data_IF_007409658719
#
_entry.id   IF_007409658719
#
_cell.length_a   1.000
_cell.length_b   1.000
_cell.length_c   1.000
_cell.angle_alpha   90.00
_cell.angle_beta   90.00
_cell.angle_gamma   90.00
#
_symmetry.space_group_name_H-M   'P 1'
#
loop_
_entity.id
_entity.type
_entity.pdbx_description
1 polymer ?
#
# COMPACT_ATOMS: atom_id res chain seq x y z
N UNK A 1 -17.99 -17.35 -9.45
CA UNK A 1 -18.41 -16.77 -7.99
C UNK A 1 -17.32 -16.87 -7.58
N UNK A 2 -15.68 -15.70 -7.86
CA UNK A 2 -14.86 -15.77 -6.85
C UNK A 2 -15.11 -16.08 -5.38
N UNK A 3 -14.79 -17.09 -4.68
CA UNK A 3 -14.83 -17.43 -3.57
C UNK A 3 -14.27 -16.47 -2.68
N UNK A 4 -14.26 -15.19 -2.13
CA UNK A 4 -13.34 -13.88 -1.77
C UNK A 4 -13.20 -13.80 -0.47
N UNK A 5 -12.40 -15.10 0.13
CA UNK A 5 -12.14 -15.58 1.16
C UNK A 5 -11.05 -14.37 2.08
N UNK A 6 -11.72 -13.95 3.11
CA UNK A 6 -10.85 -12.89 3.68
C UNK A 6 -9.39 -12.83 3.87
N UNK A 7 -8.48 -13.93 4.19
CA UNK A 7 -7.21 -14.08 4.29
C UNK A 7 -6.68 -13.86 3.06
N UNK A 8 -7.58 -14.25 1.75
CA UNK A 8 -6.92 -13.91 0.45
C UNK A 8 -7.09 -12.02 0.02
N UNK A 9 -7.97 -11.86 0.97
CA UNK A 9 -8.07 -10.35 0.72
C UNK A 9 -6.51 -9.54 1.67
N UNK A 10 -6.85 -10.32 3.09
CA UNK A 10 -5.64 -9.92 3.51
C UNK A 10 -4.21 -9.83 2.75
N UNK A 11 -4.53 -11.03 2.78
CA UNK A 11 -2.70 -11.39 2.28
C UNK A 11 -3.03 -9.91 1.05
N UNK A 12 -3.56 -9.59 -0.12
CA UNK A 12 -3.24 -9.23 -1.12
C UNK A 12 -3.15 -7.76 -1.05
N UNK A 13 -3.81 -7.53 0.20
CA UNK A 13 -3.63 -5.54 0.66
C UNK A 13 -2.65 -5.97 1.22
N UNK A 14 -1.88 -6.60 2.14
CA UNK A 14 -0.67 -6.84 2.45
C UNK A 14 0.69 -6.37 1.36
N UNK A 15 -0.02 -7.38 0.50
CA UNK A 15 1.34 -7.33 -0.66
C UNK A 15 1.47 -5.99 -1.38
N UNK A 16 0.35 -5.13 -1.98
CA UNK A 16 -0.07 -4.36 -2.00
C UNK A 16 0.70 -2.78 -1.58
N UNK A 17 0.36 -3.14 -0.29
CA UNK A 17 1.50 -2.28 0.67
C UNK A 17 2.68 -2.13 0.43
N UNK A 18 3.19 -3.55 0.91
CA UNK A 18 4.48 -3.81 0.55
C UNK A 18 5.22 -3.13 -0.95
N UNK A 19 4.24 -3.34 -2.27
CA UNK A 19 4.94 -2.74 -3.50
C UNK A 19 5.01 -1.76 -3.13
N UNK A 20 3.73 -0.91 -2.55
CA UNK A 20 4.39 0.44 -2.25
C UNK A 20 4.91 0.74 -1.89
N UNK A 21 5.51 0.46 -0.67
CA UNK A 21 7.08 1.15 0.11
C UNK A 21 8.07 0.80 -0.26
N UNK A 22 7.91 -0.82 -0.57
CA UNK A 22 9.47 -0.88 -1.73
C UNK A 22 9.61 0.13 -3.32
N UNK A 23 8.35 0.38 -3.86
CA UNK A 23 8.25 1.68 -4.89
C UNK A 23 9.03 2.99 -4.50
N UNK A 24 8.56 3.58 -3.17
CA UNK A 24 8.95 4.69 -2.05
C UNK A 24 10.45 4.33 -2.04
N UNK A 25 10.90 2.98 -1.65
CA UNK A 25 12.15 3.09 -1.39
C UNK A 25 13.28 2.89 -2.17
N UNK A 26 12.44 2.69 -3.54
CA UNK A 26 13.77 3.13 -4.61
C UNK A 26 13.20 4.13 -5.36
N UNK A 27 12.38 4.82 -4.84
CA UNK A 27 12.62 6.91 -5.37
C UNK A 27 13.56 7.16 -4.86
N UNK A 28 13.90 7.51 -3.75
CA UNK A 28 14.71 7.90 -3.05
C UNK A 28 15.12 7.24 -2.01
N UNK A 29 14.05 7.26 -0.96
CA UNK A 29 14.17 6.65 0.66
C UNK A 29 14.69 6.32 1.19
N UNK A 30 15.07 4.99 0.57
CA UNK A 30 16.62 3.94 0.82
C UNK A 30 17.53 4.76 0.93
N UNK A 31 18.06 5.44 -0.10
CA UNK A 31 19.15 6.31 -0.55
C UNK A 31 19.29 7.59 1.23
N UNK A 32 18.15 8.20 1.22
CA UNK A 32 18.25 9.22 2.48
C UNK A 32 17.91 8.95 3.45
N UNK A 33 17.47 7.42 4.06
CA UNK A 33 17.24 7.29 5.13
C UNK A 33 18.39 5.85 5.57
N UNK A 34 18.62 5.18 4.57
CA UNK A 34 19.53 4.27 4.79
C UNK A 34 21.13 4.65 4.51
N UNK A 35 21.05 4.44 3.57
CA UNK A 35 22.61 5.11 2.40
C UNK A 35 23.37 6.06 3.13
N UNK A 36 22.86 7.70 2.85
CA UNK A 36 23.30 9.27 3.95
C UNK A 36 23.55 8.51 5.37
N UNK A 37 22.88 7.96 5.78
CA UNK A 37 22.99 7.90 7.76
C UNK A 37 24.03 6.52 7.75
N UNK A 38 24.91 6.00 7.02
CA UNK A 38 25.67 4.96 7.09
C UNK A 38 26.89 5.36 6.88
N UNK A 39 28.09 4.97 7.59
CA UNK A 39 29.36 5.28 7.93
C UNK A 39 29.92 4.02 8.16
N UNK A 40 29.81 3.38 7.02
CA UNK A 40 30.85 1.88 6.71
C UNK A 40 29.59 1.04 7.02
N UNK A 41 29.74 -0.42 6.71
CA UNK A 41 29.29 -1.88 6.46
C UNK A 41 28.13 -2.25 7.38
N UNK A 42 28.65 -1.99 8.68
CA UNK A 42 28.48 -2.69 10.16
C UNK A 42 26.77 -1.46 10.27
N UNK A 43 27.48 -0.36 9.83
CA UNK A 43 25.69 1.00 10.17
C UNK A 43 24.72 0.61 8.93
N UNK A 44 25.34 -0.04 7.97
CA UNK A 44 24.32 0.09 6.16
C UNK A 44 23.65 -1.31 6.70
N UNK A 45 24.07 -2.33 6.97
CA UNK A 45 23.35 -3.66 7.42
C UNK A 45 21.84 -3.23 9.14
N UNK A 46 22.95 -1.93 9.74
CA UNK A 46 21.66 -1.88 10.81
C UNK A 46 20.98 -1.01 9.84
N UNK A 47 21.00 -0.13 9.18
CA UNK A 47 20.12 0.51 8.49
C UNK A 47 19.10 0.09 7.96
N UNK A 48 19.44 -0.90 7.28
CA UNK A 48 18.67 -1.68 6.20
C UNK A 48 17.60 -2.19 7.34
N UNK A 49 18.47 -2.91 7.94
CA UNK A 49 17.31 -4.12 9.08
C UNK A 49 16.35 -2.80 9.80
N UNK A 50 16.48 -2.11 10.50
CA UNK A 50 15.25 -0.98 11.13
C UNK A 50 14.79 -0.40 9.67
N UNK A 51 15.29 -0.02 7.77
CA UNK A 51 14.27 0.36 7.64
C UNK A 51 13.40 -0.68 6.74
N UNK A 52 14.18 -1.92 6.93
CA UNK A 52 13.01 -3.16 6.39
C UNK A 52 11.93 -3.46 7.58
N UNK A 53 12.20 -2.89 9.05
CA UNK A 53 11.02 -3.19 9.93
C UNK A 53 10.51 -1.90 9.82
N UNK A 54 10.81 -1.48 9.43
CA UNK A 54 9.54 0.55 9.73
C UNK A 54 8.66 0.00 8.39
N UNK A 55 9.30 -0.17 7.30
CA UNK A 55 8.74 -0.97 5.94
C UNK A 55 7.45 -2.08 6.04
N UNK A 56 7.56 -2.62 7.28
CA UNK A 56 7.07 -4.18 7.04
C UNK A 56 5.95 -4.02 8.38
N UNK A 57 6.29 -2.76 9.21
CA UNK A 57 5.55 -2.49 10.03
C UNK A 57 4.45 -1.18 9.47
N UNK A 58 4.70 -0.42 8.36
CA UNK A 58 3.64 0.46 7.97
C UNK A 58 2.90 -0.12 7.42
N UNK A 59 3.29 -1.44 6.21
CA UNK A 59 2.26 -1.86 5.77
C UNK A 59 1.58 -2.63 6.05
N UNK A 60 2.01 -3.37 7.33
CA UNK A 60 0.77 -4.30 8.31
C UNK A 60 0.00 -3.12 8.73
N UNK A 61 0.42 -2.21 9.48
CA UNK A 61 -0.80 -1.05 10.07
C UNK A 61 -1.78 -0.42 8.50
N UNK A 62 -1.10 -0.10 7.70
CA UNK A 62 -2.13 0.34 6.34
C UNK A 62 -3.26 -0.88 5.90
N UNK A 63 -2.55 -2.15 5.67
CA UNK A 63 -3.22 -3.61 5.53
C UNK A 63 -4.31 -3.55 6.44
N UNK A 64 -4.41 -3.53 7.94
CA UNK A 64 -5.13 -3.31 9.36
C UNK A 64 -6.08 -2.26 8.99
N UNK A 65 -6.11 -1.34 8.85
CA UNK A 65 -6.90 0.33 8.44
C UNK A 65 -7.54 -0.05 7.45
N UNK A 66 -7.20 -0.47 6.08
CA UNK A 66 -7.58 -0.35 5.06
C UNK A 66 -8.67 -2.27 4.66
N UNK A 67 -8.51 -2.87 5.55
CA UNK A 67 -8.63 -4.38 5.19
C UNK A 67 -10.83 -4.67 5.37
N UNK A 68 -10.98 -3.78 6.14
CA UNK A 68 -12.57 -3.81 6.40
C UNK A 68 -12.89 -3.08 5.09
N UNK A 69 -12.62 -1.53 5.00
CA UNK A 69 -13.21 -0.95 3.70
C UNK A 69 -13.06 -1.56 2.36
N UNK A 70 -11.81 -2.55 2.53
CA UNK A 70 -11.37 -3.14 1.13
C UNK A 70 -12.87 -4.05 0.77
N UNK A 71 -12.17 -5.10 1.95
CA UNK A 71 -13.53 -6.30 2.34
C UNK A 71 -14.96 -5.79 1.88
N UNK A 72 -15.53 -4.82 2.30
CA UNK A 72 -17.34 -4.74 1.98
C UNK A 72 -17.59 -4.41 0.42
N UNK A 73 -16.31 -3.26 0.26
CA UNK A 73 -16.23 -2.76 -1.97
C UNK A 73 -15.96 -3.85 -2.37
N UNK A 74 -15.25 -4.89 -2.03
CA UNK A 74 -14.85 -5.90 -2.86
C UNK A 74 -15.96 -7.16 -2.43
N UNK A 75 -17.06 -7.28 -1.62
CA UNK A 75 -18.12 -7.95 -1.90
C UNK A 75 -19.99 -7.38 -2.64
N UNK A 76 -19.53 -6.16 -2.83
CA UNK A 76 -20.57 -5.60 -4.01
C UNK A 76 -20.78 -6.16 -4.91
N UNK A 77 -21.95 -6.46 -5.48
CA UNK A 77 -22.09 -7.95 -6.45
C UNK A 77 -22.15 -6.72 -7.39
N UNK A 78 -22.50 -5.36 -8.05
CA UNK A 78 -22.75 -4.37 -9.11
C UNK A 78 -21.46 -4.09 -9.64
N UNK A 79 -20.44 -3.92 -10.21
CA UNK A 79 -19.49 -3.46 -11.37
C UNK A 79 -19.25 -1.74 -10.82
N UNK A 80 -20.43 -1.31 -11.55
CA UNK A 80 -20.42 -0.11 -10.82
C UNK A 80 -20.29 0.83 -10.03
N UNK A 81 -20.77 -0.34 -8.57
CA UNK A 81 -21.10 0.52 -7.41
C UNK A 81 -19.55 0.02 -6.59
N UNK A 82 -18.53 -0.81 -7.07
CA UNK A 82 -17.63 -1.29 -6.93
C UNK A 82 -16.62 -0.21 -7.06
N UNK A 83 -16.57 0.18 -8.51
CA UNK A 83 -16.07 1.59 -9.02
C UNK A 83 -15.97 2.60 -8.11
N UNK A 84 -17.54 3.09 -8.03
CA UNK A 84 -17.70 4.47 -6.66
C UNK A 84 -17.42 4.41 -5.81
N UNK A 85 -17.65 3.35 -5.00
CA UNK A 85 -16.89 3.01 -3.55
C UNK A 85 -15.12 2.74 -3.68
N UNK A 86 -14.46 2.56 -4.67
CA UNK A 86 -13.30 3.25 -5.02
C UNK A 86 -13.12 4.21 -5.12
N UNK A 87 -13.56 4.64 -6.14
CA UNK A 87 -13.01 6.20 -6.13
C UNK A 87 -13.68 7.23 -4.79
N UNK A 88 -14.41 6.36 -4.00
CA UNK A 88 -14.23 7.13 -2.25
C UNK A 88 -13.36 6.72 -1.45
N UNK A 89 -12.67 5.61 -1.81
CA UNK A 89 -11.65 4.88 -0.81
C UNK A 89 -10.41 5.34 -1.59
N UNK A 90 -10.13 5.52 -2.41
CA UNK A 90 -9.28 6.22 -2.62
C UNK A 90 -8.73 7.71 -2.15
N UNK A 91 -9.23 8.53 -2.12
CA UNK A 91 -8.62 10.10 -1.80
C UNK A 91 -8.70 9.76 -0.84
N UNK A 92 -9.42 8.93 0.48
CA UNK A 92 -8.82 8.63 1.93
C UNK A 92 -7.93 7.92 2.12
N UNK A 93 -7.86 7.02 1.07
CA UNK A 93 -6.16 5.79 1.18
C UNK A 93 -5.08 6.91 1.30
N UNK A 94 -5.25 8.08 0.22
CA UNK A 94 -4.38 8.95 0.02
C UNK A 94 -4.19 10.11 1.18
N UNK A 95 -5.49 10.10 2.02
CA UNK A 95 -5.45 11.23 2.77
C UNK A 95 -4.74 10.62 4.15
N UNK A 96 -5.12 9.29 4.67
CA UNK A 96 -4.86 8.78 5.48
C UNK A 96 -2.89 8.44 5.86
N UNK A 97 -2.61 8.20 4.49
CA UNK A 97 -1.17 7.87 4.37
C UNK A 97 -0.51 9.24 4.38
N UNK A 98 -1.10 10.22 3.49
CA UNK A 98 -0.18 11.56 3.66
C UNK A 98 0.02 12.31 5.42
N UNK A 99 -0.93 12.14 5.94
CA UNK A 99 -1.40 12.92 6.96
C UNK A 99 -0.63 12.15 8.46
N UNK A 100 -0.94 10.62 8.30
CA UNK A 100 -0.23 9.54 9.16
C UNK A 100 1.14 9.45 8.99
N UNK A 101 1.66 9.16 7.70
CA UNK A 101 2.85 8.49 7.12
C UNK A 101 4.12 9.40 6.78
N UNK A 102 3.22 10.03 5.68
CA UNK A 102 4.43 11.36 4.65
C UNK A 102 4.05 12.33 4.99
N UNK A 103 3.51 13.28 5.63
CA UNK A 103 3.37 15.02 5.90
C UNK A 103 4.63 15.52 5.39
N UNK A 104 5.46 14.82 4.70
CA UNK A 104 6.79 15.89 4.43
C UNK A 104 6.41 16.03 3.09
N UNK A 105 6.20 15.01 2.14
CA UNK A 105 5.90 14.71 0.60
C UNK A 105 4.62 14.51 0.74
N UNK A 106 3.77 15.17 -0.31
CA UNK A 106 2.72 14.20 -0.72
C UNK A 106 2.78 13.39 -1.81
N UNK A 107 3.94 13.80 -2.68
CA UNK A 107 4.18 12.75 -3.87
C UNK A 107 4.21 11.02 -3.14
N UNK A 108 4.54 10.54 -2.20
CA UNK A 108 3.82 9.21 -1.73
C UNK A 108 2.63 9.24 -1.41
N UNK A 109 1.61 9.97 -1.61
CA UNK A 109 0.66 9.81 -1.44
C UNK A 109 -0.08 9.25 -3.23
N UNK A 110 0.67 9.83 -3.92
CA UNK A 110 0.43 9.77 -5.40
C UNK A 110 0.93 8.34 -5.54
N UNK A 111 1.74 7.90 -5.19
CA UNK A 111 2.49 6.76 -5.63
C UNK A 111 1.42 5.82 -4.84
N UNK A 112 0.93 5.90 -4.16
CA UNK A 112 -0.12 4.90 -3.36
C UNK A 112 -0.71 4.78 -4.37
N UNK A 113 -1.93 5.98 -4.43
CA UNK A 113 -2.77 5.73 -5.29
C UNK A 113 -2.60 5.45 -6.67
N UNK A 114 -1.67 5.83 -7.41
CA UNK A 114 -1.17 4.63 -8.38
C UNK A 114 -1.42 3.30 -8.45
N UNK A 115 -0.52 2.49 -7.32
CA UNK A 115 -0.68 1.25 -6.77
C UNK A 115 -1.74 0.97 -6.40
N UNK A 116 -2.98 1.29 -5.59
CA UNK A 116 -4.26 1.57 -5.70
C UNK A 116 -5.15 1.25 -7.17
N UNK A 117 -4.76 2.22 -7.95
CA UNK A 117 -5.58 1.70 -8.66
C UNK A 117 -5.44 0.91 -9.89
N UNK A 118 -3.76 0.23 -10.00
CA UNK A 118 -3.17 -0.85 -10.76
C UNK A 118 -3.95 -2.06 -9.61
N UNK A 119 -4.15 -2.03 -8.56
CA UNK A 119 -4.40 -3.24 -7.76
C UNK A 119 -6.27 -3.53 -8.12
N UNK A 120 -6.83 -2.49 -7.97
CA UNK A 120 -8.15 -2.08 -8.47
C UNK A 120 -8.55 -2.88 -10.32
N UNK A 121 -7.70 -2.51 -10.82
CA UNK A 121 -7.72 -2.73 -12.31
C UNK A 121 -7.13 -4.79 -12.63
N UNK A 122 -6.62 -5.10 -11.69
CA UNK A 122 -6.15 -6.78 -11.53
C UNK A 122 -7.22 -6.92 -11.02
N UNK A 123 -7.74 -6.56 -10.16
CA UNK A 123 -8.80 -7.41 -9.45
C UNK A 123 -10.10 -7.05 -10.22
N UNK A 124 -10.35 -6.77 -10.88
CA UNK A 124 -11.70 -5.87 -11.89
C UNK A 124 -11.55 -6.78 -13.10
N UNK A 125 -10.39 -6.92 -13.79
CA UNK A 125 -9.73 -8.09 -14.68
C UNK A 125 -10.40 -9.72 -14.41
N UNK A 126 -9.69 -9.88 -13.62
CA UNK A 126 -9.99 -10.88 -12.64
C UNK A 126 -11.18 -11.62 -12.33
N UNK A 127 -12.27 -10.83 -12.20
CA UNK A 127 -13.77 -10.83 -12.24
C UNK A 127 -14.32 -10.86 -13.65
N UNK A 128 -13.99 -10.60 -14.15
CA UNK A 128 -14.36 -10.73 -15.57
C UNK A 128 -13.90 -11.94 -16.69
N UNK A 129 -13.31 -12.78 -16.21
CA UNK A 129 -13.07 -13.94 -16.50
C UNK A 129 -13.23 -14.73 -15.58
#
# INVERSE_FOLDING_TARGET
>A
MTNNKPLSIAICILIKYYIFFVFIAICNRYKTMVIANSNGLASLMGNTGWYVLYISFGAFLLSIIFFFPILITLRIKNRRYILLAFAFLLPIEYYTYTKLFSQIDPINGIYNTIVSVAFIFIYMMRRLN
#
